data_IF_861482390004
#
_entry.id   IF_861482390004
#
_cell.length_a   1.000
_cell.length_b   1.000
_cell.length_c   1.000
_cell.angle_alpha   90.00
_cell.angle_beta   90.00
_cell.angle_gamma   90.00
#
_symmetry.space_group_name_H-M   'P 1'
#
loop_
_entity.id
_entity.type
_entity.pdbx_description
1 polymer ?
#
# COMPACT_ATOMS: atom_id res chain seq x y z
N UNK A 1 2.59 -11.56 -32.65
CA UNK A 1 2.67 -10.83 -31.83
C UNK A 1 2.87 -10.99 -30.92
N UNK A 2 2.67 -11.09 -30.10
CA UNK A 2 2.47 -11.57 -29.00
C UNK A 2 2.27 -10.39 -28.49
N UNK A 3 1.65 -9.82 -27.68
CA UNK A 3 1.90 -9.24 -27.08
C UNK A 3 1.66 -9.08 -25.78
N UNK A 4 1.56 -10.14 -25.38
CA UNK A 4 1.89 -10.72 -23.86
C UNK A 4 2.74 -9.72 -23.19
N UNK A 5 3.42 -9.82 -23.59
CA UNK A 5 4.93 -8.99 -23.00
C UNK A 5 4.72 -7.45 -22.67
N UNK A 6 4.15 -7.02 -22.95
CA UNK A 6 3.69 -5.44 -22.15
C UNK A 6 3.31 -5.39 -21.34
N UNK A 7 2.11 -6.19 -20.74
CA UNK A 7 1.46 -5.89 -19.67
C UNK A 7 2.54 -6.61 -18.37
N UNK A 8 3.14 -7.69 -18.93
CA UNK A 8 4.56 -8.19 -17.77
C UNK A 8 5.13 -7.45 -17.49
N UNK A 9 6.01 -7.13 -18.41
CA UNK A 9 6.86 -5.48 -18.20
C UNK A 9 6.68 -4.46 -17.40
N UNK A 10 5.49 -4.22 -17.90
CA UNK A 10 4.97 -3.16 -17.14
C UNK A 10 5.14 -3.31 -15.61
N UNK A 11 4.61 -3.94 -14.84
CA UNK A 11 4.66 -4.17 -13.76
C UNK A 11 6.00 -4.39 -13.31
N UNK A 12 6.65 -5.52 -13.76
CA UNK A 12 8.32 -5.28 -13.64
C UNK A 12 9.08 -3.80 -13.62
N UNK A 13 8.35 -3.16 -14.51
CA UNK A 13 9.29 -1.49 -14.83
C UNK A 13 9.00 -0.49 -13.52
N UNK A 14 7.53 -0.57 -13.04
CA UNK A 14 7.32 0.22 -12.05
C UNK A 14 7.75 -0.34 -10.60
N UNK A 15 8.11 -1.99 -10.39
CA UNK A 15 8.56 -2.79 -9.02
C UNK A 15 10.17 -2.34 -9.57
N UNK A 16 10.67 -2.25 -9.96
CA UNK A 16 12.31 -1.71 -10.42
C UNK A 16 13.03 -2.43 -9.44
N UNK A 17 12.86 -3.50 -8.86
CA UNK A 17 13.96 -4.09 -7.96
C UNK A 17 13.40 -5.85 -7.33
N UNK A 18 14.01 -6.13 -7.03
CA UNK A 18 14.14 -7.70 -6.31
C UNK A 18 13.59 -7.65 -4.78
N UNK A 19 12.44 -7.73 -4.53
CA UNK A 19 12.08 -8.34 -3.62
C UNK A 19 11.48 -9.82 -3.19
N UNK A 20 11.71 -10.29 -1.93
CA UNK A 20 11.51 -11.43 -1.78
C UNK A 20 9.71 -11.57 -1.64
N UNK A 21 8.99 -11.20 -1.60
CA UNK A 21 7.61 -11.18 -1.65
C UNK A 21 6.65 -10.54 -2.92
N UNK A 22 6.15 -11.51 -4.02
CA UNK A 22 6.17 -10.62 -5.02
C UNK A 22 4.62 -9.89 -4.82
N UNK A 23 4.83 -8.57 -5.45
CA UNK A 23 3.61 -7.60 -5.11
C UNK A 23 2.09 -8.48 -6.26
N UNK A 24 0.78 -7.95 -5.71
CA UNK A 24 -0.17 -7.99 -6.33
C UNK A 24 0.01 -7.51 -8.10
N UNK A 25 -0.12 -7.97 -9.06
CA UNK A 25 -0.41 -7.28 -10.49
C UNK A 25 -1.07 -6.28 -10.51
N UNK A 26 -2.68 -6.87 -9.94
CA UNK A 26 -3.40 -5.29 -10.10
C UNK A 26 -3.53 -4.33 -9.43
N UNK A 27 -2.12 -4.14 -8.82
CA UNK A 27 -2.68 -2.21 -8.02
C UNK A 27 -2.49 -1.57 -8.94
N UNK A 28 -2.43 -1.20 -10.22
CA UNK A 28 -2.39 -0.05 -10.62
C UNK A 28 -3.59 -0.40 -12.50
N UNK A 29 -4.22 -1.18 -11.64
CA UNK A 29 -5.75 -1.53 -12.36
C UNK A 29 -7.02 -0.64 -12.01
N UNK A 30 -7.19 -0.32 -12.95
CA UNK A 30 -8.28 0.73 -12.29
C UNK A 30 -9.80 -0.35 -11.58
N UNK A 31 -10.03 0.52 -10.73
CA UNK A 31 -11.18 -0.31 -10.03
C UNK A 31 -12.69 -0.37 -10.57
N UNK A 32 -13.36 -1.57 -10.78
CA UNK A 32 -14.25 -1.75 -11.18
C UNK A 32 -15.31 -0.53 -10.60
N UNK A 33 -16.47 -0.21 -11.25
CA UNK A 33 -17.33 0.78 -10.56
C UNK A 33 -17.07 2.17 -11.75
N UNK A 34 -17.87 3.32 -10.83
CA UNK A 34 -17.74 4.49 -11.92
C UNK A 34 -16.63 5.06 -11.32
N UNK A 35 -16.05 5.15 -10.64
CA UNK A 35 -14.49 5.53 -10.36
C UNK A 35 -13.84 4.91 -10.43
N UNK A 36 -12.40 5.23 -11.34
CA UNK A 36 -11.50 4.06 -11.65
C UNK A 36 -10.40 3.92 -10.32
N UNK A 37 -10.74 5.39 -9.07
CA UNK A 37 -9.99 4.85 -8.30
C UNK A 37 -10.68 4.32 -6.98
N UNK A 38 -12.21 4.04 -7.25
CA UNK A 38 -12.89 3.73 -5.67
C UNK A 38 -13.49 4.56 -5.06
N UNK A 39 -13.12 4.26 -3.92
CA UNK A 39 -14.00 4.91 -2.86
C UNK A 39 -13.12 5.56 -1.98
N UNK A 40 -13.75 6.99 -1.20
CA UNK A 40 -12.47 7.77 -0.42
C UNK A 40 -12.66 7.15 1.05
N UNK A 41 -11.50 6.45 1.59
CA UNK A 41 -11.23 5.38 2.75
C UNK A 41 -11.27 6.70 3.69
N UNK A 42 -10.91 8.20 3.38
CA UNK A 42 -10.57 8.68 4.84
C UNK A 42 -12.25 8.97 5.59
N UNK A 43 -13.40 8.63 5.00
CA UNK A 43 -14.42 8.64 5.05
C UNK A 43 -15.23 7.52 5.41
N UNK A 44 -14.75 6.36 4.66
CA UNK A 44 -15.21 5.00 4.83
C UNK A 44 -14.86 4.66 6.25
N UNK A 45 -16.87 4.27 6.54
CA UNK A 45 -16.99 3.83 8.21
C UNK A 45 -17.10 2.26 7.79
N UNK A 46 -17.08 1.40 6.87
CA UNK A 46 -17.24 0.03 6.79
C UNK A 46 -16.32 -1.21 6.43
N UNK A 47 -15.23 -0.42 6.17
CA UNK A 47 -14.31 -1.49 5.65
C UNK A 47 -13.26 -0.96 6.64
N UNK A 48 -13.30 0.56 7.08
CA UNK A 48 -11.64 0.81 7.98
C UNK A 48 -10.49 0.15 7.41
N UNK A 49 -10.06 0.87 6.33
CA UNK A 49 -8.75 0.25 5.81
C UNK A 49 -7.90 1.02 6.31
N UNK A 50 -7.86 2.43 6.79
CA UNK A 50 -7.20 2.99 7.35
C UNK A 50 -7.04 3.07 9.05
N UNK A 51 -7.76 2.65 9.51
CA UNK A 51 -8.09 2.05 10.99
C UNK A 51 -7.32 0.89 11.07
N UNK A 52 -7.28 -0.42 10.09
CA UNK A 52 -6.31 -1.34 10.12
C UNK A 52 -5.38 -1.67 10.20
N UNK A 53 -5.02 -0.48 9.03
CA UNK A 53 -3.52 -0.41 8.62
C UNK A 53 -2.97 0.19 9.81
N UNK A 54 -3.58 1.47 10.51
CA UNK A 54 -2.93 1.57 11.65
C UNK A 54 -2.47 1.16 12.72
N UNK A 55 -3.65 -0.13 12.69
CA UNK A 55 -3.66 -0.97 14.19
C UNK A 55 -2.07 -1.65 13.72
N UNK A 56 -2.29 -1.93 12.83
CA UNK A 56 -0.86 -3.01 12.41
C UNK A 56 0.55 -2.76 12.28
N UNK A 57 0.23 -1.18 11.74
CA UNK A 57 1.80 -0.64 12.17
C UNK A 57 2.05 0.36 13.46
N UNK A 58 1.11 -0.47 14.47
CA UNK A 58 1.76 0.56 16.15
C UNK A 58 2.80 -0.39 16.83
N UNK A 59 3.47 0.27 16.95
CA UNK A 59 3.97 -0.17 17.97
C UNK A 59 4.36 0.70 19.34
N UNK A 60 4.06 -0.50 20.71
CA UNK A 60 4.22 0.23 21.99
C UNK A 60 5.57 0.83 22.33
N UNK A 61 5.54 2.13 22.75
CA UNK A 61 6.99 3.14 22.98
C UNK A 61 7.43 1.88 24.09
N UNK A 62 8.57 1.50 24.79
CA UNK A 62 9.48 0.80 24.99
C UNK A 62 9.62 1.87 26.46
N UNK A 63 9.16 2.96 26.51
CA UNK A 63 9.73 3.81 27.81
C UNK A 63 8.02 3.95 28.28
N UNK A 64 7.32 3.80 27.71
CA UNK A 64 5.71 3.74 28.45
C UNK A 64 5.59 2.53 29.21
N UNK A 65 6.57 1.35 29.40
CA UNK A 65 6.28 -0.01 29.42
C UNK A 65 6.22 -0.39 31.04
N UNK A 66 7.10 0.28 31.51
CA UNK A 66 7.32 -0.36 33.10
C UNK A 66 7.78 -1.89 32.96
N UNK A 67 7.89 -2.32 33.90
CA UNK A 67 8.61 -3.88 34.02
C UNK A 67 7.75 -4.57 34.05
N UNK A 68 6.19 -4.06 34.33
CA UNK A 68 5.61 -5.00 34.85
C UNK A 68 4.82 -5.54 33.52
N UNK A 69 4.94 -5.39 32.41
CA UNK A 69 3.90 -5.36 31.99
C UNK A 69 3.75 -6.90 30.86
N UNK A 70 2.57 -6.36 30.64
CA UNK A 70 2.22 -7.20 29.69
C UNK A 70 3.13 -6.95 28.32
N UNK A 71 2.66 -7.83 27.78
CA UNK A 71 2.94 -7.96 26.31
C UNK A 71 3.17 -6.58 25.62
N UNK A 72 3.76 -6.16 25.05
CA UNK A 72 3.92 -4.48 24.03
C UNK A 72 3.40 -5.49 22.92
N UNK A 73 2.98 -4.34 22.47
CA UNK A 73 2.24 -3.91 20.87
C UNK A 73 3.39 -3.99 19.81
N UNK A 74 3.85 -5.13 18.78
CA UNK A 74 4.84 -5.01 18.01
C UNK A 74 4.37 -4.39 16.56
N UNK A 75 4.93 -3.80 16.06
CA UNK A 75 4.41 -3.39 14.13
C UNK A 75 3.80 -4.73 13.92
N UNK A 76 3.53 -5.03 12.62
CA UNK A 76 3.48 -6.37 11.91
C UNK A 76 3.30 -5.95 10.52
N UNK A 77 4.00 -5.48 10.21
CA UNK A 77 4.54 -4.81 8.74
C UNK A 77 4.37 -5.55 7.76
N UNK A 78 4.09 -7.11 7.75
CA UNK A 78 3.96 -8.37 6.48
C UNK A 78 2.47 -8.00 6.45
N UNK A 79 1.66 -7.19 7.78
CA UNK A 79 0.13 -7.27 7.21
C UNK A 79 -0.02 -6.01 6.82
N UNK A 80 0.90 -5.37 7.58
CA UNK A 80 0.71 -3.33 5.96
C UNK A 80 0.63 -4.11 4.83
N UNK A 81 1.40 -4.29 4.83
CA UNK A 81 1.55 -4.17 3.30
C UNK A 81 0.58 -5.54 2.62
N UNK A 82 0.08 -6.88 2.95
CA UNK A 82 -1.06 -7.18 2.50
C UNK A 82 -2.09 -6.43 2.34
N UNK A 83 -2.55 -6.08 3.52
CA UNK A 83 -3.45 -5.12 3.68
C UNK A 83 -3.95 -3.99 2.37
N UNK A 84 -2.90 -3.19 2.78
CA UNK A 84 -2.25 -2.09 1.79
C UNK A 84 -2.26 -2.59 0.20
N UNK A 85 -1.95 -3.69 -0.29
CA UNK A 85 -2.16 -4.05 -1.54
C UNK A 85 -3.45 -4.50 -1.36
N UNK A 86 -4.16 -5.26 -0.80
CA UNK A 86 -5.70 -5.76 -1.55
C UNK A 86 -6.56 -4.36 -1.32
N UNK A 87 -6.36 -3.04 -0.55
CA UNK A 87 -6.99 -2.34 -0.60
C UNK A 87 -6.87 -1.64 -2.03
N UNK A 88 -5.50 -1.50 -2.54
CA UNK A 88 -5.22 -0.62 -3.37
C UNK A 88 -5.61 -1.27 -5.03
N UNK A 89 -5.91 -2.41 -5.04
CA UNK A 89 -6.18 -3.25 -5.89
C UNK A 89 -7.81 -3.12 -6.51
N UNK A 90 -8.17 -2.85 -5.20
CA UNK A 90 -9.77 -3.34 -5.20
C UNK A 90 -10.97 -2.42 -4.69
N UNK A 91 -10.13 -1.66 -4.01
CA UNK A 91 -11.37 -0.74 -3.05
C UNK A 91 -10.59 0.53 -3.40
N UNK A 92 -9.79 1.44 -3.33
CA UNK A 92 -9.28 2.82 -3.35
C UNK A 92 -8.01 3.19 -3.59
N UNK A 93 -7.64 3.76 -4.99
CA UNK A 93 -6.33 4.02 -4.82
C UNK A 93 -5.79 5.26 -4.29
N UNK A 94 -5.86 5.03 -2.95
CA UNK A 94 -5.36 5.95 -2.03
C UNK A 94 -3.96 6.29 -1.82
N UNK A 95 -3.35 7.78 -2.19
CA UNK A 95 -1.99 7.68 -1.73
C UNK A 95 -1.29 7.77 -0.35
N UNK A 96 -2.49 7.66 0.88
CA UNK A 96 -2.00 7.54 2.35
C UNK A 96 -1.50 5.82 2.54
N UNK A 97 -2.35 4.82 1.73
CA UNK A 97 -2.35 3.70 1.98
C UNK A 97 -1.03 3.08 1.25
N UNK A 98 -0.57 4.02 0.04
CA UNK A 98 0.61 3.18 -1.16
C UNK A 98 1.64 4.15 -0.59
N UNK A 99 1.23 5.16 0.80
CA UNK A 99 2.42 5.13 1.48
C UNK A 99 2.67 4.64 2.57
N UNK A 100 1.64 4.24 3.36
CA UNK A 100 1.94 2.52 4.30
C UNK A 100 2.57 1.58 3.84
N UNK A 101 2.00 1.07 2.38
CA UNK A 101 2.34 0.20 1.58
C UNK A 101 4.63 0.24 1.84
N UNK A 102 4.94 1.54 1.46
CA UNK A 102 6.02 1.75 0.93
C UNK A 102 6.56 1.94 2.03
N UNK A 103 6.27 2.24 4.02
CA UNK A 103 6.66 2.05 4.34
C UNK A 103 6.93 0.66 4.94
N UNK A 104 5.92 -0.19 4.57
CA UNK A 104 6.01 -1.52 5.04
C UNK A 104 7.03 -2.56 4.31
N UNK A 105 7.16 -1.90 2.96
CA UNK A 105 8.13 -2.56 1.88
C UNK A 105 9.63 -2.06 2.75
N UNK A 106 9.90 -1.03 3.21
CA UNK A 106 10.82 -0.45 3.73
C UNK A 106 11.25 -1.55 4.70
N UNK A 107 10.20 -1.52 5.87
CA UNK A 107 10.60 -2.40 7.27
C UNK A 107 10.66 -3.93 6.94
N UNK A 108 9.94 -4.53 5.38
CA UNK A 108 10.18 -5.80 5.35
C UNK A 108 11.22 -6.20 4.47
N UNK A 109 11.61 -5.06 3.46
CA UNK A 109 12.84 -5.38 1.95
C UNK A 109 13.58 -4.52 2.25
N UNK A 110 13.89 -3.57 2.98
CA UNK A 110 14.64 -2.94 3.38
C UNK A 110 14.89 -1.23 1.81
N UNK A 111 16.02 -1.25 1.11
CA UNK A 111 15.96 -0.28 0.32
C UNK A 111 15.20 -0.61 -1.16
N UNK A 112 15.46 -1.94 -1.47
CA UNK A 112 14.72 -2.54 -2.61
C UNK A 112 13.38 -2.47 -2.25
N UNK A 113 12.37 -2.23 -0.84
CA UNK A 113 11.62 -2.18 -0.92
C UNK A 113 11.02 -0.94 -0.75
N UNK A 114 11.53 -0.16 -0.52
CA UNK A 114 11.10 1.17 -0.69
C UNK A 114 11.40 2.02 -2.40
N UNK A 115 12.45 1.33 -3.04
CA UNK A 115 12.18 1.82 -4.45
C UNK A 115 11.00 1.40 -5.35
N UNK A 116 10.73 0.07 -4.88
CA UNK A 116 9.50 0.07 -4.81
C UNK A 116 8.32 0.34 -4.61
N UNK A 117 7.99 0.65 -3.80
CA UNK A 117 6.70 1.53 -2.95
C UNK A 117 6.89 2.82 -3.35
N UNK A 118 8.24 4.10 -3.67
CA UNK A 118 8.15 5.20 -4.34
C UNK A 118 7.75 4.94 -5.50
N UNK A 119 7.95 4.17 -6.51
CA UNK A 119 7.67 3.47 -7.75
C UNK A 119 6.25 3.28 -8.27
N UNK A 120 5.44 2.59 -7.31
CA UNK A 120 3.94 2.53 -6.91
C UNK A 120 3.47 3.83 -6.97
N UNK A 121 3.84 4.94 -6.28
CA UNK A 121 3.04 5.87 -5.57
C UNK A 121 3.65 7.05 -6.73
N UNK A 122 4.55 7.12 -7.74
CA UNK A 122 4.82 7.49 -9.01
C UNK A 122 3.87 7.45 -9.99
N UNK A 123 3.60 6.13 -9.96
CA UNK A 123 3.21 5.35 -10.90
C UNK A 123 1.25 5.59 -10.59
N UNK A 124 0.62 5.79 -9.27
CA UNK A 124 -0.65 6.26 -8.73
C UNK A 124 -0.89 7.35 -9.34
N UNK A 125 0.27 8.28 -8.98
CA UNK A 125 -0.03 9.57 -9.38
C UNK A 125 -0.40 10.04 -11.00
N UNK A 126 0.37 9.24 -11.46
CA UNK A 126 0.96 9.81 -13.21
C UNK A 126 -0.36 8.87 -13.76
N UNK A 127 -0.96 7.96 -13.20
CA UNK A 127 -2.13 6.79 -13.70
C UNK A 127 -3.43 7.77 -13.21
N UNK A 128 -3.51 7.78 -12.29
CA UNK A 128 -4.24 7.91 -11.48
C UNK A 128 -4.84 9.72 -10.74
N UNK A 129 -4.41 10.19 -11.62
CA UNK A 129 -4.67 11.92 -11.48
C UNK A 129 -5.50 12.64 -11.03
N UNK A 130 -6.29 12.56 -12.21
CA UNK A 130 -7.54 13.67 -11.82
C UNK A 130 -8.38 12.56 -10.54
N UNK A 131 -8.43 11.60 -10.23
CA UNK A 131 -9.14 10.44 -9.45
C UNK A 131 -8.71 9.83 -7.87
N UNK A 132 -7.08 10.14 -8.09
CA UNK A 132 -6.14 9.39 -6.93
C UNK A 132 -7.04 10.24 -5.67
N UNK A 133 -7.07 9.38 -4.23
CA UNK A 133 -7.50 9.84 -3.12
C UNK A 133 -6.08 10.11 -2.37
N UNK A 134 -5.78 11.25 -1.59
CA UNK A 134 -7.19 12.27 -1.29
C UNK A 134 -7.21 13.46 -2.32
N UNK A 135 -8.75 13.21 -2.16
CA UNK A 135 -8.93 14.34 -3.83
C UNK A 135 -8.55 15.78 -3.11
N UNK A 136 -7.65 16.88 -4.49
CA UNK A 136 -7.31 17.68 -4.05
C UNK A 136 -8.52 19.07 -3.68
N UNK A 137 -8.57 19.48 -3.09
CA UNK A 137 -9.72 20.99 -2.84
C UNK A 137 -9.45 21.88 -3.46
#
# INVERSE_FOLDING_TARGET
>A
MPPMGPQKKKADSWAGGSISMPLREDLLTPIAGENPSGIDLRHDTKLLIHDKIKEARRQDDDLAQGDWQSERKTANFPLVVKIAQDALATVSKDLQVAAWLTEGLLQTEGFSGLRVGIGLCQSLLTDFWDTVYPESE
#
